data_IF_740019657924
#
_entry.id   IF_740019657924
#
_cell.length_a   1.000
_cell.length_b   1.000
_cell.length_c   1.000
_cell.angle_alpha   90.00
_cell.angle_beta   90.00
_cell.angle_gamma   90.00
#
_symmetry.space_group_name_H-M   'P 1'
#
loop_
_entity.id
_entity.type
_entity.pdbx_description
1 polymer ?
#
# COMPACT_ATOMS: atom_id res chain seq x y z
N UNK A 1 -8.63 20.60 -12.69
CA UNK A 1 -10.11 19.22 -12.56
C UNK A 1 -10.66 19.47 -11.05
N UNK A 2 -11.30 19.23 -10.98
CA UNK A 2 -11.79 18.54 -9.43
C UNK A 2 -12.23 17.15 -9.26
N UNK A 3 -10.96 16.25 -8.66
CA UNK A 3 -11.25 14.95 -8.74
C UNK A 3 -11.48 14.71 -7.68
N UNK A 4 -12.76 13.69 -7.86
CA UNK A 4 -13.13 12.63 -6.39
C UNK A 4 -12.98 11.28 -6.18
N UNK A 5 -12.15 11.27 -5.16
CA UNK A 5 -11.63 10.10 -4.61
C UNK A 5 -12.50 9.30 -3.64
N UNK A 6 -13.31 8.47 -3.81
CA UNK A 6 -14.09 7.49 -3.08
C UNK A 6 -13.51 6.45 -2.52
N UNK A 7 -13.70 5.90 -1.29
CA UNK A 7 -13.06 4.65 -0.92
C UNK A 7 -14.32 4.20 0.31
N UNK A 8 -14.37 2.85 0.50
CA UNK A 8 -15.49 2.42 1.08
C UNK A 8 -15.13 2.54 2.94
N UNK A 9 -14.05 1.79 2.85
CA UNK A 9 -13.12 1.88 4.70
C UNK A 9 -11.67 1.94 4.08
N UNK A 10 -11.20 2.92 4.76
CA UNK A 10 -9.31 2.14 5.17
C UNK A 10 -8.95 2.62 6.49
N UNK A 11 -8.82 1.73 7.15
CA UNK A 11 -7.91 1.32 8.36
C UNK A 11 -7.24 2.35 9.07
N UNK A 12 -6.20 3.20 8.41
CA UNK A 12 -5.42 4.17 8.68
C UNK A 12 -3.82 3.85 8.78
N UNK A 13 -3.98 2.63 8.49
CA UNK A 13 -2.08 2.14 9.01
C UNK A 13 -1.71 1.38 8.15
N UNK A 14 -1.95 1.24 6.66
CA UNK A 14 -1.50 0.68 5.72
C UNK A 14 -0.95 1.27 4.39
N UNK A 15 -0.89 0.51 3.39
CA UNK A 15 0.02 0.93 1.89
C UNK A 15 -0.91 1.51 1.34
N UNK A 16 -2.60 1.24 1.91
CA UNK A 16 -3.35 1.88 0.59
C UNK A 16 -3.65 3.49 1.04
N UNK A 17 -3.39 3.69 2.63
CA UNK A 17 -3.44 5.20 2.97
C UNK A 17 -2.30 6.06 2.28
N UNK A 18 -1.22 5.69 2.53
CA UNK A 18 0.13 6.15 1.92
C UNK A 18 -0.06 6.26 0.53
N UNK A 19 -0.90 5.30 -0.46
CA UNK A 19 -1.12 5.60 -1.74
C UNK A 19 -2.09 6.73 -2.14
N UNK A 20 -3.14 6.92 -1.20
CA UNK A 20 -4.18 7.64 -1.36
C UNK A 20 -3.96 9.20 -0.82
N UNK A 21 -2.52 9.05 0.26
CA UNK A 21 -2.09 10.27 0.54
C UNK A 21 -0.93 11.01 -0.46
N UNK A 22 -0.35 10.19 -1.19
CA UNK A 22 0.93 10.23 -1.90
C UNK A 22 -0.06 10.99 -3.27
N UNK A 23 -0.90 10.09 -3.30
CA UNK A 23 -1.63 10.36 -4.88
C UNK A 23 -2.64 11.98 -4.67
N UNK A 24 -3.52 12.00 -3.65
CA UNK A 24 -4.10 13.32 -3.66
C UNK A 24 -2.81 14.52 -3.11
N UNK A 25 -2.21 14.18 -2.55
CA UNK A 25 -1.07 15.20 -2.78
C UNK A 25 -0.45 15.75 -3.52
N UNK A 26 0.03 14.88 -4.59
CA UNK A 26 0.52 15.15 -5.69
C UNK A 26 -0.40 15.90 -6.95
N UNK A 27 -1.59 14.89 -6.72
CA UNK A 27 -2.28 15.44 -7.85
C UNK A 27 -2.74 16.98 -7.43
N UNK A 28 -2.34 17.46 -6.22
CA UNK A 28 -3.27 18.91 -5.65
C UNK A 28 -2.38 19.63 -6.04
N UNK A 29 0.01 19.32 -6.00
CA UNK A 29 0.60 20.22 -6.03
C UNK A 29 0.64 19.88 -7.97
N UNK A 30 -0.01 19.67 -8.36
CA UNK A 30 -0.14 19.88 -9.91
C UNK A 30 -1.08 20.85 -10.17
N UNK A 31 -1.83 21.81 -9.28
CA UNK A 31 -3.20 22.45 -9.15
C UNK A 31 -4.65 21.85 -9.30
N UNK A 32 -5.02 20.66 -8.86
CA UNK A 32 -6.02 19.90 -9.39
C UNK A 32 -6.74 20.30 -7.80
N UNK A 33 -8.16 20.27 -7.74
CA UNK A 33 -8.78 20.06 -6.41
C UNK A 33 -9.42 18.54 -5.99
N UNK A 34 -8.80 18.44 -4.82
CA UNK A 34 -8.85 16.67 -4.79
C UNK A 34 -9.78 16.48 -3.84
N UNK A 35 -11.24 15.90 -3.87
CA UNK A 35 -11.54 15.79 -2.67
C UNK A 35 -11.77 13.90 -2.11
N UNK A 36 -11.96 13.67 -1.08
CA UNK A 36 -11.22 12.59 -0.20
C UNK A 36 -12.79 11.77 -0.07
N UNK A 37 -13.73 10.94 -0.46
CA UNK A 37 -15.23 10.53 0.28
C UNK A 37 -14.97 9.31 0.57
N UNK A 38 -15.19 9.09 1.93
CA UNK A 38 -14.59 7.65 2.87
C UNK A 38 -15.70 7.78 2.90
N UNK A 39 -16.21 5.64 3.39
CA UNK A 39 -17.61 5.92 4.03
C UNK A 39 -17.45 5.81 5.23
N UNK A 40 -16.67 5.74 6.09
CA UNK A 40 -16.72 5.99 7.87
C UNK A 40 -15.66 6.44 8.10
N UNK A 41 -15.14 7.06 9.19
CA UNK A 41 -14.09 7.36 9.93
C UNK A 41 -13.62 6.60 10.09
N UNK A 42 -11.84 6.47 10.05
CA UNK A 42 -10.71 5.31 10.17
C UNK A 42 -10.75 5.56 11.71
N UNK A 43 -10.43 4.02 11.81
CA UNK A 43 -10.00 4.07 13.46
C UNK A 43 -8.73 4.96 13.58
N UNK A 44 -7.56 5.26 12.72
CA UNK A 44 -6.94 5.78 13.16
C UNK A 44 -6.41 7.58 12.17
N UNK A 45 -7.50 8.14 12.70
CA UNK A 45 -7.44 9.74 11.80
C UNK A 45 -6.27 10.34 11.41
N UNK A 46 -5.28 10.10 12.27
CA UNK A 46 -3.85 11.13 11.99
C UNK A 46 -3.32 11.11 10.64
N UNK A 47 -3.61 10.05 9.59
CA UNK A 47 -2.91 10.42 8.46
C UNK A 47 -4.00 11.15 7.60
N UNK A 48 -5.44 11.46 8.17
CA UNK A 48 -6.25 12.54 7.37
C UNK A 48 -5.78 13.60 7.44
N UNK A 49 -4.99 14.16 8.59
CA UNK A 49 -4.42 15.51 9.05
C UNK A 49 -3.44 16.03 7.43
N UNK A 50 -3.17 15.27 6.63
CA UNK A 50 -2.42 15.24 5.55
C UNK A 50 -3.37 15.38 4.05
N UNK A 51 -4.73 15.27 4.25
CA UNK A 51 -6.05 15.51 3.28
C UNK A 51 -6.58 16.59 3.92
N UNK A 52 -6.91 17.31 2.24
CA UNK A 52 -7.97 18.49 3.32
C UNK A 52 -9.43 17.77 2.25
N UNK A 53 -10.04 18.30 2.26
CA UNK A 53 -11.76 17.55 1.60
C UNK A 53 -12.32 17.08 2.03
N UNK A 54 -12.13 16.08 3.04
CA UNK A 54 -12.45 14.53 3.36
C UNK A 54 -13.91 14.89 3.79
N UNK A 55 -15.05 13.77 2.84
CA UNK A 55 -16.04 13.90 3.23
C UNK A 55 -16.20 12.22 3.66
N UNK A 56 -17.55 12.18 4.51
CA UNK A 56 -18.10 11.01 5.22
C UNK A 56 -19.58 10.77 4.68
N UNK A 57 -19.75 9.56 3.42
CA UNK A 57 -20.83 9.42 2.92
C UNK A 57 -21.40 8.16 3.92
N UNK A 58 -21.26 7.05 4.48
CA UNK A 58 -21.43 6.18 5.07
C UNK A 58 -22.41 6.38 6.24
N UNK A 59 -22.39 7.77 6.94
CA UNK A 59 -23.04 7.27 8.14
C UNK A 59 -24.77 8.08 7.67
N UNK A 60 -25.14 6.73 8.86
CA UNK A 60 -26.62 6.39 8.83
C UNK A 60 -26.91 5.34 7.46
N UNK A 61 -25.77 5.21 6.97
CA UNK A 61 -26.36 4.03 5.63
C UNK A 61 -26.28 2.59 6.19
N UNK A 62 -26.90 1.88 5.61
CA UNK A 62 -26.75 0.01 5.78
C UNK A 62 -26.94 -0.42 4.52
N UNK A 63 -26.15 -1.92 5.07
CA UNK A 63 -26.37 -2.71 4.10
C UNK A 63 -27.68 -3.67 3.92
N UNK A 64 -27.77 -3.56 2.79
CA UNK A 64 -29.87 -4.27 2.85
C UNK A 64 -29.66 -5.21 1.92
N UNK A 65 -29.60 -6.66 2.41
CA UNK A 65 -29.23 -7.86 2.04
C UNK A 65 -28.43 -7.82 0.52
N UNK A 66 -26.89 -7.19 1.02
CA UNK A 66 -25.79 -6.58 0.49
C UNK A 66 -25.60 -5.32 -0.92
N UNK A 67 -27.16 -4.92 -0.55
CA UNK A 67 -26.89 -3.80 -1.45
C UNK A 67 -26.20 -2.65 -0.76
N UNK A 68 -25.47 -1.87 -1.51
CA UNK A 68 -24.99 -0.33 -1.13
C UNK A 68 -25.45 0.95 -1.73
N UNK A 69 -26.63 0.46 -1.84
CA UNK A 69 -27.68 1.93 -2.78
C UNK A 69 -27.41 3.20 -1.40
N UNK A 70 -28.10 2.80 0.03
CA UNK A 70 -27.92 3.92 0.22
C UNK A 70 -26.52 4.87 0.30
N UNK A 71 -25.01 4.14 0.47
CA UNK A 71 -23.41 4.81 0.13
C UNK A 71 -24.38 5.58 -0.80
N UNK A 72 -24.45 5.10 -2.01
CA UNK A 72 -24.75 5.87 -3.24
C UNK A 72 -25.81 7.16 -3.12
N UNK A 73 -26.57 6.83 -2.63
CA UNK A 73 -27.90 8.29 -2.31
C UNK A 73 -27.01 9.28 -1.25
N UNK A 74 -26.24 8.92 -0.58
CA UNK A 74 -25.93 9.54 0.47
C UNK A 74 -24.53 10.27 -0.18
N UNK A 75 -23.78 9.75 -0.79
CA UNK A 75 -22.82 10.29 -1.71
C UNK A 75 -23.53 11.37 -2.63
N UNK A 76 -24.53 11.15 -3.08
CA UNK A 76 -25.52 11.72 -4.00
C UNK A 76 -25.70 13.23 -3.40
N UNK A 77 -26.14 12.90 -2.27
CA UNK A 77 -26.47 14.47 -1.68
C UNK A 77 -25.19 15.07 -1.04
N UNK A 78 -24.38 14.58 -0.88
CA UNK A 78 -23.00 15.40 -0.86
C UNK A 78 -22.58 16.21 -1.92
N UNK A 79 -22.85 15.64 -3.72
CA UNK A 79 -22.44 16.17 -4.67
C UNK A 79 -23.50 17.13 -4.98
N UNK A 80 -24.79 17.17 -4.27
CA UNK A 80 -25.91 18.28 -4.64
C UNK A 80 -24.94 19.62 -3.49
N UNK A 81 -24.61 19.29 -2.55
CA UNK A 81 -23.99 20.39 -1.87
C UNK A 81 -22.68 20.99 -2.34
N UNK A 82 -21.60 19.97 -2.70
CA UNK A 82 -20.31 20.39 -3.35
C UNK A 82 -20.06 20.46 -4.89
N UNK A 83 -21.42 20.57 -5.23
CA UNK A 83 -21.06 19.96 -6.74
C UNK A 83 -20.34 19.04 -7.68
N UNK A 84 -20.22 18.53 -8.72
CA UNK A 84 -20.05 17.57 -9.18
C UNK A 84 -18.35 17.50 -9.70
N UNK A 85 -17.86 16.88 -9.72
CA UNK A 85 -16.73 16.23 -9.42
C UNK A 85 -16.32 16.66 -11.83
N UNK A 86 -14.84 16.93 -11.94
CA UNK A 86 -14.62 16.43 -13.33
C UNK A 86 -14.59 15.25 -13.64
N UNK A 87 -14.14 14.18 -12.71
CA UNK A 87 -13.65 12.98 -12.44
C UNK A 87 -13.54 12.20 -11.12
N UNK A 88 -14.45 10.71 -11.26
CA UNK A 88 -14.60 10.09 -9.84
C UNK A 88 -13.45 8.86 -10.15
N UNK A 89 -12.20 8.69 -9.23
CA UNK A 89 -11.81 7.57 -8.70
C UNK A 89 -12.56 6.39 -8.05
N UNK A 90 -12.89 5.44 -8.34
CA UNK A 90 -13.41 4.78 -7.45
C UNK A 90 -12.18 3.85 -6.55
N UNK A 91 -11.57 3.86 -5.64
CA UNK A 91 -10.39 3.49 -5.06
C UNK A 91 -10.26 2.71 -3.92
N UNK A 92 -9.71 1.36 -4.31
CA UNK A 92 -9.22 0.54 -3.06
C UNK A 92 -9.88 -1.03 -3.58
N UNK A 93 -11.01 -1.28 -3.68
CA UNK A 93 -11.60 -2.13 -4.11
C UNK A 93 -12.59 -2.37 -5.00
N UNK A 94 -13.74 -3.10 -5.24
CA UNK A 94 -14.72 -3.39 -6.64
C UNK A 94 -16.19 -2.47 -6.23
N UNK A 95 -16.29 -2.88 -4.78
CA UNK A 95 -17.28 -2.37 -4.39
C UNK A 95 -17.63 -0.53 -4.60
N UNK A 96 -16.52 0.13 -4.52
CA UNK A 96 -16.90 1.40 -4.80
C UNK A 96 -17.53 1.89 -6.11
N UNK A 97 -17.20 1.02 -7.07
CA UNK A 97 -17.43 1.54 -8.44
C UNK A 97 -19.03 1.29 -8.44
N UNK A 98 -19.61 0.59 -8.09
CA UNK A 98 -21.27 0.16 -7.69
C UNK A 98 -21.69 1.63 -7.28
N UNK A 99 -20.94 1.66 -5.57
CA UNK A 99 -21.44 2.97 -5.05
C UNK A 99 -21.01 4.41 -6.26
N UNK A 100 -20.31 4.57 -6.31
CA UNK A 100 -19.96 5.51 -7.83
C UNK A 100 -21.18 5.75 -8.64
N UNK A 101 -21.10 4.60 -9.29
CA UNK A 101 -21.93 4.78 -10.25
C UNK A 101 -23.09 4.96 -10.07
N UNK A 102 -23.96 4.71 -9.36
CA UNK A 102 -25.10 4.94 -8.75
C UNK A 102 -25.47 6.53 -7.91
N UNK A 103 -24.56 6.94 -7.59
CA UNK A 103 -24.40 8.31 -7.30
C UNK A 103 -24.31 9.07 -8.25
N UNK A 104 -23.33 9.04 -9.56
CA UNK A 104 -22.91 9.43 -10.50
C UNK A 104 -23.79 9.39 -11.84
N UNK A 105 -24.83 8.46 -12.05
CA UNK A 105 -26.09 8.40 -12.84
C UNK A 105 -26.72 8.81 -12.99
N UNK A 106 -27.25 9.00 -14.23
CA UNK A 106 -28.48 9.71 -14.43
C UNK A 106 -29.29 9.11 -15.78
N UNK A 107 -30.00 9.19 -15.57
CA UNK A 107 -31.16 8.11 -16.50
C UNK A 107 -30.50 6.71 -16.85
N UNK A 108 -29.66 6.07 -16.05
CA UNK A 108 -29.08 5.25 -16.52
C UNK A 108 -27.52 5.24 -17.16
N UNK A 109 -27.19 6.73 -17.25
CA UNK A 109 -25.89 7.11 -18.22
C UNK A 109 -25.44 7.46 -17.27
N UNK A 110 -23.74 7.49 -16.73
CA UNK A 110 -22.77 8.41 -16.47
C UNK A 110 -22.89 9.64 -16.55
N UNK A 111 -23.08 10.48 -15.53
CA UNK A 111 -23.14 12.16 -15.49
C UNK A 111 -21.43 12.31 -15.49
N UNK A 112 -20.22 11.75 -15.16
CA UNK A 112 -19.42 11.98 -14.67
C UNK A 112 -18.20 11.00 -15.16
N UNK A 113 -17.37 11.06 -15.90
CA UNK A 113 -16.55 9.82 -16.00
C UNK A 113 -16.02 8.81 -14.86
N UNK A 114 -16.29 7.93 -14.83
CA UNK A 114 -15.71 6.37 -13.90
C UNK A 114 -14.62 6.13 -14.09
N UNK A 115 -13.56 6.22 -13.19
CA UNK A 115 -12.59 5.06 -12.94
C UNK A 115 -12.08 4.33 -11.93
N UNK A 116 -11.86 3.06 -12.08
CA UNK A 116 -11.54 2.30 -11.01
C UNK A 116 -9.91 2.37 -10.50
N UNK A 117 -9.53 2.21 -9.57
CA UNK A 117 -8.16 2.61 -9.10
C UNK A 117 -7.90 0.53 -8.13
N UNK A 118 -7.32 0.27 -8.18
CA UNK A 118 -7.15 -1.42 -7.88
C UNK A 118 -6.00 -1.64 -6.95
N UNK A 119 -5.90 -1.79 -5.88
CA UNK A 119 -4.86 -2.06 -4.84
C UNK A 119 -4.44 -3.51 -4.82
N UNK A 120 -5.31 -4.41 -5.27
CA UNK A 120 -5.33 -6.22 -5.08
C UNK A 120 -5.94 -6.66 -6.36
N UNK A 121 -5.53 -7.86 -6.18
CA UNK A 121 -6.24 -8.79 -7.35
C UNK A 121 -7.83 -8.67 -7.34
N UNK A 122 -7.88 -9.01 -8.09
CA UNK A 122 -9.61 -8.75 -7.93
C UNK A 122 -10.40 -10.32 -7.32
N UNK A 123 -9.33 -11.28 -7.68
CA UNK A 123 -9.89 -12.73 -6.74
C UNK A 123 -10.29 -12.50 -5.31
N UNK A 124 -9.51 -11.61 -4.64
CA UNK A 124 -9.77 -11.36 -3.40
C UNK A 124 -11.17 -10.08 -3.05
N UNK A 125 -12.27 -10.03 -4.13
CA UNK A 125 -12.91 -8.83 -3.98
C UNK A 125 -14.09 -9.26 -3.85
N UNK A 126 -15.01 -9.01 -3.43
CA UNK A 126 -16.57 -9.37 -3.71
C UNK A 126 -17.34 -8.11 -4.76
N UNK A 127 -18.32 -8.56 -5.18
CA UNK A 127 -18.78 -7.65 -6.70
C UNK A 127 -17.90 -7.21 -7.51
N UNK A 128 -17.21 -7.81 -8.01
CA UNK A 128 -15.80 -8.11 -9.23
C UNK A 128 -16.49 -7.10 -10.27
N UNK A 129 -18.01 -7.74 -10.25
CA UNK A 129 -18.65 -7.43 -11.68
C UNK A 129 -18.97 -5.71 -12.07
N UNK A 130 -18.95 -5.11 -10.44
CA UNK A 130 -19.01 -3.84 -10.84
C UNK A 130 -17.98 -2.94 -11.14
N UNK A 131 -16.98 -3.63 -11.86
CA UNK A 131 -15.52 -3.23 -12.33
C UNK A 131 -16.62 -2.55 -13.58
N UNK A 132 -17.41 -3.20 -14.38
CA UNK A 132 -17.61 -3.03 -15.20
C UNK A 132 -18.86 -1.54 -15.70
N UNK A 133 -18.93 -0.86 -14.54
CA UNK A 133 -19.86 0.40 -14.64
C UNK A 133 -18.50 1.40 -14.81
N UNK A 134 -16.99 1.18 -14.57
CA UNK A 134 -15.90 1.90 -14.81
C UNK A 134 -15.57 1.77 -16.19
N UNK A 135 -15.42 3.02 -16.84
CA UNK A 135 -14.80 3.39 -18.33
C UNK A 135 -13.16 3.07 -18.27
N UNK A 136 -12.41 2.89 -17.41
CA UNK A 136 -11.24 2.71 -17.46
C UNK A 136 -10.88 2.49 -15.79
N UNK A 137 -9.96 1.97 -15.99
CA UNK A 137 -9.15 1.14 -15.02
C UNK A 137 -7.53 1.34 -14.67
N UNK A 138 -7.28 2.00 -13.26
CA UNK A 138 -6.05 2.17 -12.91
C UNK A 138 -5.16 0.47 -12.42
N UNK A 139 -4.47 -0.46 -12.87
CA UNK A 139 -3.41 -2.07 -12.53
C UNK A 139 -2.19 -1.34 -11.95
N UNK A 140 -2.33 -1.47 -10.53
CA UNK A 140 -0.83 -1.02 -10.16
C UNK A 140 0.52 -2.35 -10.30
N UNK A 141 -0.18 -3.48 -11.63
CA UNK A 141 0.77 -4.67 -12.12
C UNK A 141 -0.08 -5.69 -12.86
N UNK A 142 0.72 -6.09 -13.46
CA UNK A 142 0.68 -7.03 -14.68
C UNK A 142 -0.41 -8.32 -14.68
N UNK A 143 -0.72 -8.68 -12.99
CA UNK A 143 -1.69 -10.07 -12.63
C UNK A 143 -2.75 -8.79 -12.54
N UNK A 144 -3.01 -7.76 -11.66
CA UNK A 144 -4.41 -6.97 -11.93
C UNK A 144 -4.72 -6.72 -13.30
N UNK A 145 -4.30 -6.21 -14.17
CA UNK A 145 -4.36 -5.70 -15.90
C UNK A 145 -4.70 -7.27 -16.29
N UNK A 146 -4.17 -8.05 -16.06
CA UNK A 146 -4.35 -9.50 -16.62
C UNK A 146 -6.00 -9.76 -16.27
N UNK A 147 -6.28 -9.92 -15.03
CA UNK A 147 -7.20 -10.37 -14.31
C UNK A 147 -8.71 -9.37 -14.85
N UNK A 148 -8.01 -8.30 -14.72
CA UNK A 148 -9.33 -7.09 -15.64
C UNK A 148 -9.81 -7.09 -16.74
N UNK A 149 -8.28 -7.17 -17.76
CA UNK A 149 -8.74 -8.18 -19.02
C UNK A 149 -9.90 -9.32 -19.20
N UNK A 150 -9.54 -10.36 -18.32
CA UNK A 150 -10.33 -11.65 -18.79
C UNK A 150 -11.45 -11.72 -17.94
N UNK A 151 -11.86 -10.53 -17.12
CA UNK A 151 -13.70 -10.32 -16.91
C UNK A 151 -14.10 -9.18 -17.51
N UNK A 152 -13.33 -8.08 -18.19
CA UNK A 152 -14.12 -7.27 -19.03
C UNK A 152 -14.15 -7.36 -20.41
N UNK A 153 -12.80 -7.95 -20.59
CA UNK A 153 -12.34 -7.55 -22.26
C UNK A 153 -11.81 -6.56 -22.46
N UNK A 154 -12.20 -5.94 -23.63
CA UNK A 154 -11.49 -4.79 -24.38
C UNK A 154 -11.86 -3.46 -23.40
N UNK A 155 -11.75 -3.11 -22.04
CA UNK A 155 -11.69 -2.28 -21.41
C UNK A 155 -10.52 -1.27 -21.43
N UNK A 156 -10.39 -0.05 -21.04
CA UNK A 156 -8.94 0.24 -21.26
C UNK A 156 -8.31 0.42 -19.95
N UNK A 157 -7.35 -0.12 -20.10
CA UNK A 157 -6.55 -0.37 -18.28
C UNK A 157 -5.50 0.57 -18.82
N UNK A 158 -4.60 0.96 -17.88
CA UNK A 158 -3.52 2.00 -17.26
C UNK A 158 -2.95 1.58 -16.81
N UNK A 159 -1.62 0.96 -16.75
CA UNK A 159 -0.61 0.46 -16.09
C UNK A 159 0.26 1.31 -15.89
N UNK A 160 -0.05 0.95 -13.65
CA UNK A 160 0.42 2.12 -13.21
C UNK A 160 1.95 2.05 -12.50
N UNK A 161 2.50 2.27 -11.87
CA UNK A 161 3.35 1.58 -10.78
C UNK A 161 3.18 2.18 -9.57
N UNK A 162 3.88 1.37 -8.08
CA UNK A 162 3.32 2.06 -7.17
C UNK A 162 3.92 3.22 -6.72
N UNK A 163 3.41 3.94 -5.89
CA UNK A 163 3.84 4.89 -5.67
C UNK A 163 4.62 5.44 -4.28
N UNK A 164 5.17 5.33 -4.34
CA UNK A 164 6.37 5.21 -3.19
C UNK A 164 6.93 6.22 -3.46
N UNK A 165 7.40 7.57 -2.28
CA UNK A 165 8.22 8.71 -1.55
C UNK A 165 9.72 8.88 -1.84
N UNK A 166 10.15 8.81 -3.22
CA UNK A 166 11.43 8.45 -2.97
C UNK A 166 12.19 10.20 -3.11
N UNK A 167 11.56 11.45 -2.85
CA UNK A 167 12.20 12.86 -2.81
C UNK A 167 12.64 12.64 -1.27
N UNK A 168 12.35 12.20 -0.30
CA UNK A 168 12.87 13.16 1.15
C UNK A 168 13.26 11.01 1.73
N UNK A 169 14.53 10.79 0.74
CA UNK A 169 15.41 9.78 1.42
C UNK A 169 16.22 10.08 2.01
N UNK A 170 15.93 9.20 3.80
CA UNK A 170 16.83 9.89 4.82
C UNK A 170 18.43 9.11 4.14
N UNK A 171 19.56 9.41 4.40
CA UNK A 171 20.60 8.96 4.68
C UNK A 171 20.34 7.97 5.43
N UNK A 172 20.17 7.20 5.68
CA UNK A 172 20.05 5.34 7.12
C UNK A 172 22.08 4.82 6.49
N UNK A 173 22.48 5.14 7.92
CA UNK A 173 23.86 4.20 7.45
C UNK A 173 23.53 2.84 7.95
N UNK A 174 24.53 2.35 7.40
CA UNK A 174 24.37 0.42 7.17
C UNK A 174 25.08 0.75 8.65
N UNK A 175 24.76 -0.25 9.73
CA UNK A 175 25.09 -0.28 11.16
C UNK A 175 26.56 -1.65 10.79
N UNK A 176 27.61 -1.32 10.77
CA UNK A 176 28.54 -1.63 11.05
C UNK A 176 29.44 -2.64 11.98
N UNK A 177 28.85 -2.24 13.21
CA UNK A 177 29.19 -3.02 14.30
C UNK A 177 28.26 -4.05 14.77
N UNK A 178 26.83 -3.87 15.18
CA UNK A 178 25.67 -4.97 14.88
C UNK A 178 25.05 -5.46 13.88
N UNK A 179 24.31 -6.44 13.59
CA UNK A 179 23.50 -6.39 13.38
C UNK A 179 21.79 -5.72 13.18
N UNK A 180 21.41 -4.81 12.49
CA UNK A 180 20.50 -3.73 12.93
C UNK A 180 19.78 -4.18 11.95
N UNK A 181 18.44 -4.98 12.58
CA UNK A 181 17.36 -5.43 11.66
C UNK A 181 16.29 -4.65 12.12
N UNK A 182 15.81 -4.68 10.38
CA UNK A 182 14.39 -3.42 10.52
C UNK A 182 13.25 -3.86 10.45
N UNK A 183 12.06 -4.09 10.88
CA UNK A 183 10.59 -4.42 10.82
C UNK A 183 9.90 -3.40 10.71
N UNK A 184 8.94 -3.07 9.91
CA UNK A 184 8.11 -2.04 9.67
C UNK A 184 6.61 -2.49 9.29
N UNK A 185 5.43 -2.14 9.99
CA UNK A 185 4.15 -2.90 8.99
C UNK A 185 3.16 -2.79 10.70
N UNK A 186 2.25 -3.26 10.32
CA UNK A 186 0.75 -3.65 11.31
C UNK A 186 1.55 -4.82 11.45
N UNK A 187 1.40 -4.79 13.02
CA UNK A 187 0.89 -5.92 14.45
C UNK A 187 0.33 -6.91 14.27
N UNK A 188 -0.07 -7.73 13.15
CA UNK A 188 -1.07 -8.54 13.07
C UNK A 188 -0.82 -10.04 12.19
N UNK A 189 -1.47 -10.84 12.45
CA UNK A 189 -1.41 -12.61 12.12
C UNK A 189 -0.82 -12.83 10.94
N UNK A 190 -1.20 -12.02 9.86
CA UNK A 190 -0.61 -12.52 8.40
C UNK A 190 0.75 -11.69 8.53
N UNK A 191 1.13 -11.12 8.81
CA UNK A 191 2.92 -10.45 9.19
C UNK A 191 3.50 -11.39 9.94
N UNK A 192 3.42 -12.25 10.22
CA UNK A 192 3.94 -13.56 11.03
C UNK A 192 4.91 -13.48 11.80
N UNK A 193 4.83 -12.43 12.53
CA UNK A 193 5.95 -12.08 13.51
C UNK A 193 6.58 -12.83 14.46
N UNK A 194 5.44 -13.26 15.10
CA UNK A 194 6.09 -14.52 15.82
C UNK A 194 6.88 -15.29 15.01
N UNK A 195 6.94 -16.13 14.10
CA UNK A 195 8.31 -16.48 13.69
C UNK A 195 9.72 -15.82 13.91
N UNK A 196 9.88 -14.26 13.30
CA UNK A 196 10.51 -13.66 13.48
C UNK A 196 11.22 -13.52 14.35
N UNK A 197 10.92 -13.48 15.73
CA UNK A 197 10.91 -12.89 17.48
C UNK A 197 11.57 -14.82 17.69
N UNK A 198 10.55 -15.96 17.43
CA UNK A 198 11.35 -17.18 17.39
C UNK A 198 12.45 -17.38 16.18
N UNK A 199 12.83 -16.81 15.65
CA UNK A 199 14.15 -17.43 14.86
C UNK A 199 15.39 -16.96 14.93
N UNK A 200 15.26 -15.39 15.72
CA UNK A 200 15.86 -14.22 16.45
C UNK A 200 16.62 -14.80 17.71
N UNK A 201 15.85 -15.49 18.74
CA UNK A 201 15.84 -16.26 20.02
C UNK A 201 16.79 -17.58 19.71
N UNK A 202 17.12 -18.01 18.29
CA UNK A 202 17.98 -18.82 18.26
C UNK A 202 19.32 -18.21 17.58
N UNK A 203 19.66 -17.04 17.86
CA UNK A 203 20.99 -16.46 17.43
C UNK A 203 21.99 -16.03 18.72
N UNK A 204 23.01 -16.83 18.82
CA UNK A 204 23.79 -16.57 19.89
C UNK A 204 24.82 -15.61 19.90
N UNK A 205 24.43 -15.11 18.61
CA UNK A 205 25.19 -13.43 18.28
C UNK A 205 24.30 -11.90 18.86
N UNK A 206 24.99 -11.06 18.71
CA UNK A 206 24.42 -9.83 18.82
C UNK A 206 23.56 -9.09 17.65
N UNK A 207 22.69 -8.93 18.12
CA UNK A 207 21.86 -8.19 16.92
C UNK A 207 20.77 -7.09 17.74
N UNK A 208 20.30 -6.21 17.30
CA UNK A 208 19.37 -5.47 17.53
C UNK A 208 18.04 -5.40 16.48
N UNK A 209 16.92 -5.58 17.21
CA UNK A 209 15.76 -5.07 16.58
C UNK A 209 15.03 -3.80 16.21
N UNK A 210 14.81 -3.44 15.92
CA UNK A 210 13.67 -2.12 15.87
C UNK A 210 12.58 -2.46 15.14
N UNK A 211 11.12 -2.64 15.80
CA UNK A 211 10.28 -2.86 15.36
C UNK A 211 9.19 -2.06 15.04
N UNK A 212 9.09 -1.19 13.82
CA UNK A 212 7.91 0.41 13.94
C UNK A 212 6.71 -0.20 13.58
N UNK A 213 5.63 0.00 14.46
CA UNK A 213 4.55 -0.56 13.97
C UNK A 213 3.41 -0.45 14.96
N UNK A 214 2.31 -0.81 15.06
CA UNK A 214 1.12 -1.44 15.66
C UNK A 214 0.03 -2.09 15.54
N UNK A 215 -0.72 -2.70 16.05
CA UNK A 215 -1.46 -4.06 15.80
C UNK A 215 -2.28 -4.65 17.11
N UNK A 216 -3.00 -6.03 16.45
CA UNK A 216 -3.73 -6.40 17.84
C UNK A 216 -2.51 -7.66 18.46
N UNK A 217 -1.15 -7.65 18.18
CA UNK A 217 -0.39 -8.72 18.69
C UNK A 217 0.37 -7.83 19.73
N UNK A 218 0.46 -6.35 19.10
CA UNK A 218 1.58 -6.01 20.30
C UNK A 218 1.85 -6.71 21.54
N UNK A 219 0.82 -6.77 22.26
CA UNK A 219 1.17 -7.15 23.80
C UNK A 219 1.63 -8.69 23.91
N UNK A 220 1.21 -9.39 22.99
CA UNK A 220 1.47 -10.60 22.82
C UNK A 220 3.10 -11.05 22.55
N UNK A 221 3.49 -10.48 21.25
CA UNK A 221 4.87 -10.31 20.90
C UNK A 221 5.86 -9.44 21.86
N UNK A 222 5.51 -8.67 22.74
CA UNK A 222 6.00 -8.13 23.79
C UNK A 222 6.19 -9.43 25.12
N UNK A 223 5.22 -10.33 25.50
CA UNK A 223 5.07 -10.81 26.03
C UNK A 223 6.17 -12.40 25.47
N UNK A 224 6.26 -12.56 24.13
CA UNK A 224 6.69 -13.76 23.65
C UNK A 224 8.48 -13.34 23.77
N UNK A 225 8.50 -11.93 23.29
CA UNK A 225 9.61 -11.59 23.53
C UNK A 225 10.90 -11.56 24.98
N UNK A 226 9.89 -11.54 26.17
CA UNK A 226 9.99 -11.53 27.19
C UNK A 226 10.30 -13.44 27.46
N UNK A 227 9.63 -13.94 26.93
CA UNK A 227 9.68 -15.42 27.12
C UNK A 227 10.80 -16.18 26.80
N UNK A 228 11.29 -15.46 25.39
CA UNK A 228 12.06 -15.97 24.29
C UNK A 228 13.47 -15.23 25.09
N UNK A 229 13.85 -14.36 26.06
CA UNK A 229 14.89 -13.61 26.87
C UNK A 229 15.64 -12.93 25.99
N UNK A 230 14.49 -12.44 24.67
CA UNK A 230 15.35 -11.62 23.61
C UNK A 230 14.53 -10.04 24.16
N UNK A 231 14.00 -9.93 24.66
CA UNK A 231 13.61 -8.30 24.97
C UNK A 231 14.17 -6.85 24.92
N UNK A 232 15.38 -7.65 25.52
CA UNK A 232 16.77 -6.33 25.81
C UNK A 232 17.21 -6.47 24.60
N UNK A 233 17.05 -6.47 23.52
CA UNK A 233 17.50 -6.77 22.18
C UNK A 233 16.02 -5.87 21.11
N UNK A 234 15.31 -5.66 21.77
CA UNK A 234 14.25 -4.71 20.87
C UNK A 234 13.68 -4.04 21.18
N UNK A 235 13.55 -2.75 20.10
CA UNK A 235 13.31 -1.59 20.22
C UNK A 235 12.11 -1.72 19.71
N UNK A 236 11.22 -1.08 20.36
CA UNK A 236 9.70 -1.12 19.82
C UNK A 236 9.14 0.44 19.76
N UNK A 237 8.62 0.90 18.82
CA UNK A 237 7.93 2.05 17.82
C UNK A 237 6.54 1.93 17.62
N UNK A 238 5.67 2.95 18.28
CA UNK A 238 4.27 2.50 17.79
C UNK A 238 4.20 3.38 16.47
N UNK A 239 3.50 3.21 15.34
CA UNK A 239 3.03 3.87 14.49
C UNK A 239 3.39 4.99 13.97
N UNK A 240 4.28 5.03 12.63
CA UNK A 240 4.11 5.90 12.50
C UNK A 240 3.93 6.73 11.27
N UNK A 241 3.48 8.02 10.85
CA UNK A 241 3.35 8.44 9.54
C UNK A 241 4.29 7.93 8.31
N UNK A 242 5.39 8.53 8.67
CA UNK A 242 6.72 8.40 7.84
C UNK A 242 7.60 7.67 9.14
N UNK A 243 7.92 6.17 9.02
CA UNK A 243 8.63 5.67 10.10
C UNK A 243 10.15 5.83 9.54
N UNK A 244 10.71 6.07 8.31
CA UNK A 244 12.13 6.49 7.97
C UNK A 244 12.59 7.46 8.96
N UNK A 245 12.08 7.70 9.49
CA UNK A 245 12.43 9.18 10.51
C UNK A 245 12.87 9.01 11.95
N UNK A 246 12.55 7.42 12.08
CA UNK A 246 12.76 7.00 13.44
C UNK A 246 13.78 5.75 13.02
N UNK A 247 14.49 6.07 12.24
CA UNK A 247 15.06 4.39 11.63
C UNK A 247 17.10 5.52 11.30
N UNK A 248 17.18 5.89 12.14
CA UNK A 248 19.16 6.15 11.89
C UNK A 248 20.26 5.20 11.10
N UNK A 249 19.87 3.70 11.63
CA UNK A 249 20.65 2.82 11.05
C UNK A 249 19.56 1.47 11.07
N UNK A 250 20.55 0.89 10.01
CA UNK A 250 19.89 -0.23 9.74
C UNK A 250 20.53 -1.21 9.02
N UNK A 251 20.89 -2.43 8.92
CA UNK A 251 21.50 -3.03 8.29
C UNK A 251 20.54 -4.34 6.94
N UNK A 252 19.27 -4.42 7.87
CA UNK A 252 18.54 -5.36 6.93
C UNK A 252 17.01 -5.03 7.58
N UNK A 253 16.23 -4.83 6.30
CA UNK A 253 14.37 -4.97 6.44
C UNK A 253 14.10 -6.62 6.67
N UNK A 254 13.36 -7.08 7.48
CA UNK A 254 12.87 -8.33 7.22
C UNK A 254 11.78 -8.50 7.39
N UNK A 255 11.27 -8.98 6.79
CA UNK A 255 9.17 -9.13 6.24
C UNK A 255 8.90 -10.73 5.84
N UNK A 256 8.37 -11.13 7.29
CA UNK A 256 7.97 -12.48 7.15
C UNK A 256 6.84 -13.07 6.89
N UNK A 257 6.29 -12.07 6.26
CA UNK A 257 4.57 -12.41 5.77
C UNK A 257 4.37 -13.30 5.04
N UNK A 258 3.22 -14.11 5.36
CA UNK A 258 3.56 -15.41 3.82
C UNK A 258 2.01 -14.65 3.22
N UNK A 259 1.57 -13.53 3.05
CA UNK A 259 0.61 -13.05 2.31
C UNK A 259 1.27 -11.39 2.18
N UNK A 260 1.76 -10.89 1.51
CA UNK A 260 2.18 -9.55 1.42
C UNK A 260 1.98 -9.53 -0.30
N UNK A 261 0.74 -8.22 -0.47
CA UNK A 261 0.24 -8.16 -2.26
C UNK A 261 0.70 -6.90 -2.71
N UNK A 262 1.60 -5.63 -1.65
CA UNK A 262 2.11 -4.64 -2.10
C UNK A 262 2.88 -3.90 -1.12
N UNK A 263 3.89 -4.80 -1.30
CA UNK A 263 4.80 -4.50 -0.13
C UNK A 263 5.42 -2.98 -0.69
N UNK A 264 5.18 -1.89 -0.58
CA UNK A 264 5.16 -0.56 -0.18
C UNK A 264 6.88 -0.54 0.36
N UNK A 265 6.47 -0.90 1.51
CA UNK A 265 7.75 -1.41 2.48
C UNK A 265 9.22 -1.75 2.11
N UNK A 266 8.87 -2.82 1.53
CA UNK A 266 9.84 -3.04 0.50
C UNK A 266 10.51 -2.31 -0.42
N UNK A 267 9.60 -1.44 -1.08
CA UNK A 267 10.22 -0.36 -1.81
C UNK A 267 10.98 0.31 -1.47
N UNK A 268 10.49 0.59 -0.49
CA UNK A 268 10.85 1.97 0.53
C UNK A 268 12.25 1.93 1.32
N UNK A 269 12.61 0.68 1.37
CA UNK A 269 13.65 -0.10 2.28
C UNK A 269 14.67 -0.23 0.71
N UNK A 270 14.54 -0.42 0.12
CA UNK A 270 15.08 -0.95 -1.45
C UNK A 270 15.55 0.96 -1.60
N UNK A 271 14.85 1.52 -2.06
CA UNK A 271 15.21 2.95 -2.03
C UNK A 271 15.95 3.82 -0.88
N UNK A 272 16.03 3.56 0.69
CA UNK A 272 16.99 3.75 1.15
C UNK A 272 18.30 3.08 1.36
N UNK A 273 18.19 2.14 0.38
CA UNK A 273 19.54 1.39 -0.04
C UNK A 273 19.84 0.08 1.19
N UNK A 274 18.56 -0.22 1.63
CA UNK A 274 18.86 -1.11 3.26
C UNK A 274 17.95 -2.65 2.38
N UNK A 275 18.85 -3.54 2.02
CA UNK A 275 18.45 -5.14 1.80
C UNK A 275 17.13 -5.47 2.25
N UNK A 276 16.35 -6.49 1.53
CA UNK A 276 15.23 -7.16 2.15
C UNK A 276 15.48 -8.66 2.09
N UNK A 277 15.02 -9.17 3.52
CA UNK A 277 15.00 -10.89 3.85
C UNK A 277 13.31 -10.52 3.39
N UNK A 278 12.57 -11.57 2.78
CA UNK A 278 11.48 -11.75 2.82
C UNK A 278 10.70 -13.17 2.26
N UNK A 279 9.92 -13.43 2.71
CA UNK A 279 8.95 -14.52 1.76
C UNK A 279 8.68 -14.47 0.39
N UNK A 280 9.55 -15.94 -0.31
CA UNK A 280 9.11 -15.46 -1.65
C UNK A 280 7.77 -15.60 -2.35
N UNK A 281 7.56 -14.24 -3.01
CA UNK A 281 5.84 -14.41 -3.97
C UNK A 281 6.10 -13.91 -5.42
N UNK A 282 5.29 -14.28 -5.90
CA UNK A 282 5.21 -13.62 -7.67
C UNK A 282 5.38 -12.10 -7.38
N UNK A 283 4.80 -11.68 -6.70
CA UNK A 283 5.10 -9.86 -6.54
C UNK A 283 6.42 -9.21 -6.04
N UNK A 284 7.19 -10.06 -4.76
CA UNK A 284 8.16 -9.74 -4.41
C UNK A 284 9.11 -10.03 -5.04
N UNK A 285 9.29 -11.31 -5.92
CA UNK A 285 10.43 -11.82 -7.22
C UNK A 285 10.83 -10.56 -8.62
N UNK A 286 9.97 -9.65 -8.29
CA UNK A 286 9.77 -8.48 -8.92
C UNK A 286 10.84 -7.43 -8.98
N UNK A 287 11.14 -7.17 -7.56
CA UNK A 287 11.72 -6.36 -6.68
C UNK A 287 13.30 -6.86 -6.45
N UNK A 288 13.01 -8.38 -5.41
CA UNK A 288 14.32 -8.67 -5.14
C UNK A 288 14.79 -9.58 -5.95
N UNK A 289 16.29 -9.62 -6.20
CA UNK A 289 17.37 -10.29 -6.52
C UNK A 289 17.79 -11.30 -5.37
N UNK A 290 17.50 -12.48 -5.21
CA UNK A 290 18.15 -13.44 -4.49
C UNK A 290 19.64 -13.10 -4.22
N UNK A 291 20.12 -12.47 -3.39
CA UNK A 291 21.63 -12.73 -2.71
C UNK A 291 22.72 -11.21 -3.82
N UNK A 292 21.72 -10.33 -4.44
CA UNK A 292 22.16 -9.12 -4.38
C UNK A 292 21.37 -7.77 -4.15
N UNK A 293 19.99 -8.43 -3.72
CA UNK A 293 19.55 -6.40 -2.70
C UNK A 293 18.81 -7.26 -1.93
N UNK A 294 18.47 -8.51 -1.65
CA UNK A 294 18.20 -9.06 -0.48
C UNK A 294 17.70 -10.79 -0.55
N UNK A 295 16.94 -11.37 -0.12
CA UNK A 295 17.11 -13.32 -0.11
C UNK A 295 15.64 -13.30 0.32
N UNK A 296 15.28 -14.03 -0.47
CA UNK A 296 14.20 -15.10 0.19
C UNK A 296 14.02 -16.19 0.94
N UNK A 297 13.40 -16.17 2.23
CA UNK A 297 13.04 -17.06 2.96
C UNK A 297 11.49 -17.94 2.92
N UNK A 298 12.23 -19.43 3.52
CA UNK A 298 10.53 -20.01 3.68
C UNK A 298 10.06 -19.99 5.13
N UNK A 299 9.25 -19.84 5.39
CA UNK A 299 8.25 -18.84 6.57
C UNK A 299 7.74 -20.15 7.66
N UNK A 300 7.66 -21.83 6.65
CA UNK A 300 7.31 -22.98 7.06
C UNK A 300 8.89 -23.41 7.27
N UNK A 301 9.67 -22.99 6.86
CA UNK A 301 11.24 -23.94 7.64
C UNK A 301 11.81 -22.98 8.62
N UNK A 302 11.29 -23.22 9.86
CA UNK A 302 12.17 -22.27 11.15
C UNK A 302 13.39 -22.40 10.96
N UNK A 303 14.49 -22.78 10.32
CA UNK A 303 16.20 -22.56 10.02
C UNK A 303 16.35 -22.07 9.33
N UNK A 304 14.98 -21.22 8.14
CA UNK A 304 15.55 -20.72 7.04
C UNK A 304 16.15 -19.44 7.17
N UNK A 305 15.67 -18.71 8.18
CA UNK A 305 15.54 -17.23 8.69
C UNK A 305 17.27 -17.40 9.34
N UNK A 306 16.97 -18.29 10.31
CA UNK A 306 18.61 -18.32 11.41
C UNK A 306 19.38 -18.79 10.83
N UNK A 307 19.69 -19.68 9.85
CA UNK A 307 20.91 -19.87 9.16
C UNK A 307 21.00 -18.51 8.05
N UNK A 308 20.36 -18.01 7.72
CA UNK A 308 20.68 -16.87 6.75
C UNK A 308 21.55 -15.73 7.35
N UNK A 309 21.00 -15.80 8.59
CA UNK A 309 21.51 -14.33 9.17
C UNK A 309 22.56 -15.09 9.90
N UNK A 310 22.66 -15.97 10.42
CA UNK A 310 24.39 -16.56 10.79
C UNK A 310 25.01 -16.56 9.47
N UNK A 311 25.03 -16.88 8.31
CA UNK A 311 25.86 -16.46 7.62
C UNK A 311 26.21 -15.36 7.16
N UNK A 312 25.30 -14.16 7.28
CA UNK A 312 25.54 -12.91 7.63
C UNK A 312 26.63 -12.57 8.27
N UNK A 313 26.02 -12.97 9.53
CA UNK A 313 26.80 -12.55 10.91
C UNK A 313 28.53 -12.83 11.02
N UNK A 314 28.23 -14.21 10.35
CA UNK A 314 29.89 -14.97 10.32
C UNK A 314 30.62 -14.32 9.12
N UNK A 315 29.99 -13.21 8.69
CA UNK A 315 30.74 -12.76 7.20
C UNK A 315 30.92 -14.05 5.94
N UNK A 316 30.25 -14.68 6.10
CA UNK A 316 30.31 -15.99 4.90
C UNK A 316 28.99 -15.18 3.74
N UNK A 317 27.71 -14.48 3.94
CA UNK A 317 27.10 -13.20 2.88
C UNK A 317 27.38 -12.45 3.67
N UNK A 318 27.55 -11.37 2.59
CA UNK A 318 28.50 -10.36 2.18
C UNK A 318 26.64 -9.89 1.50
N UNK A 319 25.92 -8.43 2.43
CA UNK A 319 25.19 -7.43 2.85
C UNK A 319 25.79 -6.94 0.94
N UNK A 320 24.33 -6.50 0.61
CA UNK A 320 23.96 -5.85 -0.75
C UNK A 320 24.99 -4.34 -0.52
N UNK A 321 25.36 -3.70 -1.92
CA UNK A 321 25.79 -2.64 -1.48
C UNK A 321 24.93 -1.52 -1.67
N UNK A 322 24.51 -0.16 -0.71
CA UNK A 322 23.18 0.53 -0.57
C UNK A 322 22.77 0.88 -2.33
N UNK A 323 24.44 1.13 -3.30
CA UNK A 323 23.92 1.55 -4.51
C UNK A 323 22.80 0.32 -5.10
N UNK A 324 23.17 -0.74 -5.26
CA UNK A 324 22.50 -1.65 -6.07
C UNK A 324 20.80 -1.59 -5.58
N UNK A 325 21.23 -1.57 -3.89
CA UNK A 325 19.43 -1.60 -3.26
C UNK A 325 18.75 -0.53 -4.11
N UNK A 326 19.25 0.87 -4.30
CA UNK A 326 18.50 1.89 -4.67
C UNK A 326 18.37 1.66 -6.18
N UNK A 327 19.46 1.06 -7.12
CA UNK A 327 19.12 1.31 -8.62
C UNK A 327 17.91 0.01 -9.05
N UNK A 328 17.80 -1.18 -7.87
CA UNK A 328 16.29 -1.84 -8.36
C UNK A 328 14.88 -1.15 -8.37
N UNK A 329 14.82 -0.13 -7.64
CA UNK A 329 13.61 0.93 -7.55
C UNK A 329 13.93 2.40 -8.22
N UNK A 330 15.14 2.53 -8.72
CA UNK A 330 15.41 4.00 -9.67
C UNK A 330 13.97 4.42 -10.54
N UNK A 331 14.16 3.06 -10.99
CA UNK A 331 12.54 3.16 -12.21
C UNK A 331 11.64 3.83 -11.35
N UNK A 332 11.41 3.41 -10.06
CA UNK A 332 10.17 3.85 -9.23
C UNK A 332 9.72 4.99 -8.89
N UNK A 333 9.57 5.79 -10.32
CA UNK A 333 9.78 7.53 -10.00
C UNK A 333 7.81 7.81 -9.49
N UNK A 334 8.02 8.53 -8.37
CA UNK A 334 6.68 8.91 -7.93
C UNK A 334 5.70 10.36 -9.01
N UNK A 335 6.77 11.23 -9.59
CA UNK A 335 6.14 12.40 -10.16
C UNK A 335 6.26 11.92 -11.87
N UNK A 336 6.70 10.70 -12.21
CA UNK A 336 6.17 10.14 -13.59
C UNK A 336 5.31 9.24 -13.09
N UNK A 337 5.16 8.69 -12.46
CA UNK A 337 3.77 7.97 -12.12
C UNK A 337 1.99 8.58 -11.81
N UNK A 338 2.45 10.05 -11.31
CA UNK A 338 1.78 10.78 -11.56
C UNK A 338 1.63 11.35 -12.47
N UNK A 339 1.95 12.15 -13.29
CA UNK A 339 2.08 12.29 -14.28
C UNK A 339 1.59 11.73 -15.40
N UNK A 340 1.54 10.27 -15.94
CA UNK A 340 0.79 8.94 -16.32
C UNK A 340 -0.52 9.31 -16.00
N UNK A 341 -0.94 8.69 -14.40
CA UNK A 341 -2.25 9.26 -14.31
C UNK A 341 -2.99 9.76 -14.53
N UNK A 342 -2.32 11.48 -14.34
CA UNK A 342 -2.86 12.93 -14.35
C UNK A 342 -3.28 12.74 -15.90
N UNK A 343 -2.46 12.52 -16.99
CA UNK A 343 -2.80 11.89 -18.65
C UNK A 343 -3.92 11.13 -18.55
N UNK A 344 -3.90 10.28 -17.83
CA UNK A 344 -5.24 9.33 -18.08
C UNK A 344 -6.33 9.97 -17.41
N UNK A 345 -6.55 10.49 -16.65
CA UNK A 345 -7.39 11.25 -16.12
C UNK A 345 -7.70 12.32 -17.44
N UNK A 346 -7.02 13.43 -17.68
CA UNK A 346 -7.48 14.14 -18.56
C UNK A 346 -8.09 13.57 -20.07
N UNK A 347 -7.19 12.42 -20.51
CA UNK A 347 -7.72 11.55 -21.81
C UNK A 347 -9.06 11.11 -21.46
N UNK A 348 -9.69 10.75 -20.07
CA UNK A 348 -10.68 9.89 -20.30
C UNK A 348 -11.95 11.02 -20.36
N UNK A 349 -11.58 12.13 -19.21
CA UNK A 349 -12.51 13.48 -19.57
C UNK A 349 -12.95 13.77 -21.02
N UNK A 350 -11.70 13.74 -21.68
CA UNK A 350 -11.68 14.33 -23.47
C UNK A 350 -12.78 13.00 -24.24
N UNK A 351 -12.44 11.98 -23.75
CA UNK A 351 -13.33 10.83 -24.25
C UNK A 351 -14.54 11.20 -24.06
N UNK A 352 -14.84 11.14 -22.96
CA UNK A 352 -16.13 11.09 -22.38
C UNK A 352 -17.05 12.36 -22.38
N UNK A 353 -16.76 13.36 -22.66
CA UNK A 353 -16.96 14.87 -22.89
C UNK A 353 -17.17 14.74 -25.35
N UNK A 354 -16.46 13.88 -25.80
CA UNK A 354 -16.76 13.56 -26.93
C UNK A 354 -18.37 12.60 -27.48
N UNK A 355 -18.01 11.72 -26.74
CA UNK A 355 -19.03 10.70 -26.59
C UNK A 355 -20.71 11.30 -26.44
N UNK A 356 -20.56 12.66 -25.60
CA UNK A 356 -21.83 13.28 -25.20
C UNK A 356 -21.95 13.93 -26.61
N UNK A 357 -21.27 14.38 -26.91
CA UNK A 357 -21.69 15.24 -28.44
C UNK A 357 -21.86 14.39 -29.59
#
# INVERSE_FOLDING_TARGET
MIIDIVTYYLGGKGGAETTLTLLSNSLKKKGHTVRILIAYPPLFKKWLNALDNVYYYGLGATINNGSYLEFSINYKKILSLIGKPDICIAFYDCIQNYICYYALEENNILSVPLISFLHDSIKNFYSKESLGFSLAHFALNKEIELDIKNLLGNKRIYSIQNLINTDNISNINLSEKNLEILYIGRLESEKNIPYLLNSLSKLDNEFLLKIIGDGSLLSSLKQQALNLKISEKISWTNWQENPWTKVSEASILILPSNEDKCPLVLLESLAHGIPVICTNSKIKNKFITHGKNGWFIDSNDENSLVNLLKDIINNKISLPSKEYCKKTVETLNLQKTISTIESALLREIDIFKSNKN
#
